data_IF_673765748411
#
_entry.id   IF_673765748411
#
_cell.length_a   1.000
_cell.length_b   1.000
_cell.length_c   1.000
_cell.angle_alpha   90.00
_cell.angle_beta   90.00
_cell.angle_gamma   90.00
#
_symmetry.space_group_name_H-M   'P 1'
#
loop_
_entity.id
_entity.type
_entity.pdbx_description
1 polymer ?
#
# COMPACT_ATOMS: atom_id res chain seq x y z
N UNK A 1 1.31 -37.66 1.64
CA UNK A 1 1.49 -36.61 2.33
C UNK A 1 1.52 -35.43 1.50
N UNK A 2 0.76 -34.18 1.12
CA UNK A 2 1.24 -33.08 0.23
C UNK A 2 1.60 -32.02 1.82
N UNK A 3 2.58 -31.53 1.85
CA UNK A 3 3.26 -30.41 2.49
C UNK A 3 3.51 -29.42 1.71
N UNK A 4 2.96 -27.96 2.77
CA UNK A 4 3.40 -26.81 1.66
C UNK A 4 4.55 -25.99 3.29
N UNK A 5 5.61 -25.17 2.82
CA UNK A 5 6.38 -24.57 3.61
C UNK A 5 6.03 -23.27 2.74
N UNK A 6 6.27 -22.04 4.05
CA UNK A 6 6.02 -20.70 3.89
C UNK A 6 6.09 -20.31 4.97
N UNK A 7 7.11 -18.60 4.68
CA UNK A 7 7.08 -17.88 5.87
C UNK A 7 6.20 -17.23 6.26
N UNK A 8 5.99 -17.05 7.40
CA UNK A 8 4.90 -16.26 8.56
C UNK A 8 5.05 -15.03 8.45
N UNK A 9 3.50 -14.86 8.51
CA UNK A 9 3.58 -12.95 8.47
C UNK A 9 3.86 -11.93 9.61
N UNK A 10 4.43 -12.75 10.71
CA UNK A 10 4.96 -12.28 11.58
C UNK A 10 6.38 -13.19 12.36
N UNK A 11 7.64 -12.61 12.94
CA UNK A 11 8.60 -13.43 13.70
C UNK A 11 9.58 -14.06 12.74
N UNK A 12 9.77 -14.11 11.55
CA UNK A 12 11.25 -14.71 10.75
C UNK A 12 10.76 -16.08 10.87
N UNK A 13 9.62 -16.76 11.49
CA UNK A 13 9.60 -18.30 11.29
C UNK A 13 9.43 -19.18 10.12
N UNK A 14 8.96 -20.29 10.07
CA UNK A 14 8.21 -20.80 8.87
C UNK A 14 7.22 -21.78 9.52
N UNK A 15 6.16 -21.80 8.53
CA UNK A 15 4.85 -22.42 8.86
C UNK A 15 5.06 -23.90 8.18
N UNK A 16 4.80 -24.83 8.34
CA UNK A 16 4.39 -26.32 7.73
C UNK A 16 3.50 -26.75 8.04
N UNK A 17 2.79 -27.31 6.84
CA UNK A 17 1.16 -27.74 6.90
C UNK A 17 0.86 -28.34 5.82
N UNK A 18 -0.63 -28.94 5.96
CA UNK A 18 -0.85 -29.64 4.53
C UNK A 18 -1.02 -28.53 3.47
N UNK A 19 -1.11 -28.95 2.04
CA UNK A 19 -0.88 -28.23 1.22
C UNK A 19 -2.89 -28.04 0.71
N UNK A 20 -4.00 -29.13 1.24
CA UNK A 20 -5.19 -28.55 1.42
C UNK A 20 -5.79 -27.69 2.33
N UNK A 21 -5.01 -27.68 3.47
CA UNK A 21 -5.49 -26.74 4.83
C UNK A 21 -5.43 -25.45 4.22
N UNK A 22 -3.61 -25.33 3.26
CA UNK A 22 -3.62 -24.02 2.92
C UNK A 22 -4.92 -23.29 2.29
N UNK A 23 -4.90 -24.20 0.81
CA UNK A 23 -5.59 -24.30 -0.16
C UNK A 23 -6.92 -23.36 0.23
N UNK A 24 -7.89 -24.55 1.19
CA UNK A 24 -9.05 -24.09 2.11
C UNK A 24 -9.00 -22.31 2.20
N UNK A 25 -8.01 -22.35 2.92
CA UNK A 25 -7.69 -20.94 3.95
C UNK A 25 -7.40 -20.08 3.06
N UNK A 26 -7.52 -20.36 1.86
CA UNK A 26 -6.76 -19.15 0.48
C UNK A 26 -8.95 -18.69 0.10
N UNK A 27 -9.48 -19.98 -0.26
CA UNK A 27 -10.29 -20.03 -0.47
C UNK A 27 -11.49 -19.17 -0.13
N UNK A 28 -11.27 -19.95 1.55
CA UNK A 28 -12.50 -18.63 2.01
C UNK A 28 -11.96 -17.16 2.45
N UNK A 29 -10.67 -16.86 2.39
CA UNK A 29 -10.49 -15.75 2.48
C UNK A 29 -11.01 -14.88 1.36
N UNK A 30 -10.94 -15.72 0.29
CA UNK A 30 -12.12 -14.87 -1.86
C UNK A 30 -13.00 -15.17 -1.02
N UNK A 31 -14.11 -15.94 -0.68
CA UNK A 31 -15.35 -15.87 -0.54
C UNK A 31 -16.26 -15.11 0.56
N UNK A 32 -14.88 -14.44 1.41
CA UNK A 32 -15.18 -13.88 2.27
C UNK A 32 -15.28 -12.48 2.48
N UNK A 33 -14.37 -11.89 1.05
CA UNK A 33 -13.73 -10.26 0.92
C UNK A 33 -14.19 -9.65 -0.19
N UNK A 34 -15.07 -10.54 -1.39
CA UNK A 34 -15.37 -10.23 -2.77
C UNK A 34 -14.43 -9.37 -3.38
N UNK A 35 -12.83 -9.34 -2.77
CA UNK A 35 -11.88 -7.91 -3.10
C UNK A 35 -11.11 -8.60 -4.42
N UNK A 36 -11.25 -9.73 -4.61
CA UNK A 36 -10.93 -9.87 -5.94
C UNK A 36 -11.54 -10.94 -6.59
N UNK A 37 -10.91 -11.13 -7.98
CA UNK A 37 -11.74 -11.50 -9.31
C UNK A 37 -10.90 -12.92 -9.60
N UNK A 38 -10.65 -13.96 -10.19
CA UNK A 38 -10.39 -14.92 -10.90
C UNK A 38 -9.73 -14.34 -12.49
N UNK A 39 -8.93 -14.46 -13.01
CA UNK A 39 -8.71 -13.83 -14.10
C UNK A 39 -8.51 -14.66 -14.95
N UNK A 40 -9.26 -15.04 -15.89
CA UNK A 40 -9.32 -16.20 -17.11
C UNK A 40 -7.97 -16.30 -18.19
N UNK A 41 -7.46 -15.22 -17.92
CA UNK A 41 -6.28 -15.10 -18.89
C UNK A 41 -4.79 -14.29 -18.36
N UNK A 42 -4.05 -13.82 -18.91
CA UNK A 42 -2.94 -13.58 -18.50
C UNK A 42 -2.67 -11.67 -18.94
N UNK A 43 -3.32 -11.08 -18.34
CA UNK A 43 -3.62 -9.76 -18.84
C UNK A 43 -2.05 -8.78 -18.58
N UNK A 44 -1.27 -9.66 -18.59
CA UNK A 44 0.61 -8.63 -18.19
C UNK A 44 0.68 -7.42 -19.46
N UNK A 45 0.54 -8.05 -20.90
CA UNK A 45 0.92 -6.82 -21.85
C UNK A 45 -0.14 -5.55 -22.29
N UNK A 46 -1.49 -6.14 -21.47
CA UNK A 46 -2.60 -5.06 -21.88
C UNK A 46 -2.45 -4.04 -20.73
N UNK A 47 -1.79 -4.30 -19.63
CA UNK A 47 -1.46 -3.27 -18.54
C UNK A 47 -0.20 -2.96 -18.66
N UNK A 48 1.08 -3.31 -18.83
CA UNK A 48 1.95 -2.52 -19.68
C UNK A 48 1.90 -1.63 -20.65
N UNK A 49 0.63 -2.01 -21.51
CA UNK A 49 0.82 -0.83 -22.80
C UNK A 49 0.37 0.22 -22.44
N UNK A 50 -0.89 -0.27 -21.54
CA UNK A 50 -1.97 1.16 -20.68
C UNK A 50 -0.99 2.08 -19.76
N UNK A 51 0.33 1.32 -19.23
CA UNK A 51 0.90 2.02 -18.75
C UNK A 51 1.47 3.21 -19.45
N UNK A 52 2.40 2.83 -20.04
CA UNK A 52 3.01 2.81 -21.49
C UNK A 52 2.49 4.38 -22.19
N UNK A 53 0.93 4.05 -22.48
CA UNK A 53 0.60 5.04 -22.59
C UNK A 53 0.01 6.60 -22.21
N UNK A 54 -0.27 5.68 -21.07
CA UNK A 54 -0.48 7.06 -19.93
C UNK A 54 1.08 8.02 -19.80
N UNK A 55 2.03 7.28 -19.62
CA UNK A 55 3.44 7.60 -19.71
C UNK A 55 3.48 8.61 -20.91
N UNK A 56 3.82 8.24 -21.97
CA UNK A 56 3.45 9.08 -23.27
C UNK A 56 2.40 10.12 -23.51
N UNK A 57 1.01 10.10 -22.94
CA UNK A 57 0.06 11.01 -22.85
C UNK A 57 0.89 12.45 -21.93
N UNK A 58 1.30 11.99 -20.38
CA UNK A 58 1.36 12.66 -19.81
C UNK A 58 2.82 13.60 -20.07
N UNK A 59 4.09 12.99 -21.03
CA UNK A 59 5.32 13.18 -21.93
C UNK A 59 4.88 13.99 -22.95
N UNK A 60 3.61 14.07 -23.63
CA UNK A 60 3.77 14.88 -25.18
C UNK A 60 2.09 16.33 -24.48
N UNK A 61 1.70 15.85 -23.26
CA UNK A 61 0.82 16.87 -22.81
C UNK A 61 2.38 18.03 -21.98
N UNK A 62 3.42 17.75 -22.08
CA UNK A 62 4.13 18.10 -21.16
C UNK A 62 3.78 18.32 -19.55
N UNK A 63 3.31 17.76 -19.05
CA UNK A 63 2.56 17.14 -17.74
C UNK A 63 4.02 16.87 -17.04
N UNK A 64 5.06 16.25 -17.29
CA UNK A 64 6.14 15.64 -16.95
C UNK A 64 7.61 16.23 -17.22
N UNK A 65 8.08 16.08 -16.71
CA UNK A 65 9.42 16.14 -17.68
C UNK A 65 10.23 15.39 -18.15
N UNK A 66 11.21 15.04 -19.26
CA UNK A 66 11.88 13.65 -19.42
C UNK A 66 12.49 13.10 -18.72
N UNK A 67 13.20 13.44 -17.82
CA UNK A 67 14.13 12.87 -16.54
C UNK A 67 13.23 12.34 -15.76
N UNK A 68 11.83 12.56 -15.25
CA UNK A 68 10.57 12.33 -14.63
C UNK A 68 10.08 10.83 -15.14
N UNK A 69 9.63 10.77 -16.89
CA UNK A 69 9.56 10.11 -17.36
C UNK A 69 10.61 8.96 -18.10
N UNK A 70 11.58 9.14 -17.59
CA UNK A 70 12.94 8.47 -17.95
C UNK A 70 12.56 7.10 -16.56
N UNK A 71 12.70 8.24 -15.92
CA UNK A 71 12.85 7.26 -14.29
C UNK A 71 11.44 6.54 -13.55
N UNK A 72 10.59 6.94 -14.29
CA UNK A 72 9.20 6.29 -14.07
C UNK A 72 8.80 5.26 -15.47
N UNK A 73 9.14 5.43 -16.40
CA UNK A 73 8.76 4.53 -17.40
C UNK A 73 9.32 2.23 -17.66
N UNK A 74 8.36 1.76 -17.52
CA UNK A 74 8.73 0.53 -17.15
C UNK A 74 9.33 -0.45 -18.09
N UNK A 75 10.46 -1.21 -17.84
CA UNK A 75 11.05 -2.25 -18.70
C UNK A 75 10.28 -3.17 -19.01
N UNK A 76 10.34 -3.53 -20.43
CA UNK A 76 9.18 -4.31 -20.95
C UNK A 76 10.00 -5.43 -20.36
N UNK A 77 11.66 -6.43 -20.40
CA UNK A 77 12.13 -7.10 -20.38
C UNK A 77 12.48 -7.42 -19.08
N UNK A 78 12.30 -6.76 -17.89
CA UNK A 78 12.05 -6.74 -16.63
C UNK A 78 10.54 -6.94 -15.66
N UNK A 79 9.65 -6.20 -16.14
CA UNK A 79 8.04 -6.18 -16.06
C UNK A 79 7.55 -7.90 -15.60
N UNK A 80 7.21 -7.61 -14.71
CA UNK A 80 5.90 -8.78 -14.72
C UNK A 80 4.75 -8.44 -14.01
N UNK A 81 3.66 -9.62 -14.48
CA UNK A 81 2.45 -9.14 -14.02
C UNK A 81 2.47 -9.67 -12.22
N UNK A 82 1.47 -8.78 -11.65
CA UNK A 82 2.14 -8.86 -10.05
C UNK A 82 1.18 -10.12 -9.66
N UNK A 83 1.79 -10.75 -8.43
CA UNK A 83 0.91 -12.27 -7.89
C UNK A 83 0.45 -11.61 -6.93
N UNK A 84 -0.53 -12.76 -6.68
CA UNK A 84 -0.92 -12.87 -5.27
C UNK A 84 -0.32 -14.25 -4.76
N UNK A 85 -0.15 -13.93 -3.41
CA UNK A 85 0.28 -14.79 -2.17
C UNK A 85 -0.43 -14.83 -0.91
N UNK A 86 -0.10 -15.98 -0.36
CA UNK A 86 -0.44 -15.78 0.90
C UNK A 86 0.51 -16.01 2.09
N UNK A 87 0.65 -15.16 3.31
CA UNK A 87 1.58 -15.59 4.37
C UNK A 87 0.43 -16.33 5.65
N UNK A 88 0.97 -17.07 5.97
CA UNK A 88 0.24 -17.76 7.60
C UNK A 88 0.56 -16.89 9.05
N UNK A 89 -0.88 -16.36 9.42
CA UNK A 89 -0.73 -15.73 10.39
C UNK A 89 -0.51 -16.72 12.06
N UNK A 90 0.63 -16.93 12.30
CA UNK A 90 0.69 -18.16 13.30
C UNK A 90 0.99 -17.40 14.91
N UNK A 91 0.59 -16.01 14.97
CA UNK A 91 0.66 -15.56 16.08
C UNK A 91 -1.05 -15.21 16.28
N UNK A 92 -1.91 -15.98 15.63
CA UNK A 92 -3.49 -16.08 15.39
C UNK A 92 -4.37 -17.33 15.72
N UNK A 93 -5.28 -17.32 16.51
CA UNK A 93 -5.86 -18.93 16.60
C UNK A 93 -6.39 -18.83 15.23
N UNK A 94 -6.60 -20.46 14.50
CA UNK A 94 -6.53 -21.11 13.69
C UNK A 94 -5.91 -20.41 12.60
N UNK A 95 -4.74 -19.96 12.89
CA UNK A 95 -3.31 -19.61 11.82
C UNK A 95 -4.53 -19.41 10.36
N UNK A 96 -5.04 -17.93 10.61
CA UNK A 96 -5.87 -17.66 9.29
C UNK A 96 -4.59 -17.00 7.87
N UNK A 97 -4.85 -16.79 6.90
CA UNK A 97 -3.82 -16.22 5.69
C UNK A 97 -3.78 -14.67 5.70
N UNK A 98 -2.76 -13.99 5.73
CA UNK A 98 -2.60 -12.95 4.85
C UNK A 98 -2.18 -12.67 3.43
N UNK A 99 -3.79 -12.58 2.81
CA UNK A 99 -3.28 -11.73 0.99
C UNK A 99 -1.58 -10.77 0.74
N UNK A 100 -0.86 -10.82 0.57
CA UNK A 100 0.13 -10.31 -0.36
C UNK A 100 0.04 -9.98 -1.76
N UNK A 101 0.07 -8.84 -2.30
CA UNK A 101 -0.05 -8.57 -3.29
C UNK A 101 1.86 -8.13 -3.95
N UNK A 102 2.49 -9.11 -4.23
CA UNK A 102 3.59 -8.70 -4.99
C UNK A 102 3.62 -8.07 -6.47
N UNK A 103 4.15 -6.75 -5.45
CA UNK A 103 4.33 -5.94 -7.13
C UNK A 103 5.74 -5.17 -7.38
N UNK A 104 6.43 -6.22 -7.14
CA UNK A 104 8.43 -5.79 -6.79
C UNK A 104 8.59 -5.17 -8.47
N UNK A 105 7.62 -6.10 -9.34
CA UNK A 105 8.30 -6.43 -10.81
C UNK A 105 6.87 -5.63 -11.63
N UNK A 106 5.93 -5.32 -10.68
CA UNK A 106 5.07 -4.67 -11.66
C UNK A 106 5.33 -3.54 -12.63
N UNK A 107 4.38 -3.47 -14.05
CA UNK A 107 4.78 -1.81 -14.31
C UNK A 107 4.43 -0.96 -14.26
N UNK A 108 3.74 -0.85 -12.69
CA UNK A 108 3.02 0.75 -11.76
C UNK A 108 4.25 0.70 -10.50
N UNK A 109 5.48 -0.20 -10.11
CA UNK A 109 6.02 0.27 -9.18
C UNK A 109 6.90 1.37 -9.13
N UNK A 110 7.32 1.64 -10.13
CA UNK A 110 7.83 2.89 -10.25
C UNK A 110 7.07 3.81 -10.00
N UNK A 111 6.11 4.31 -10.97
CA UNK A 111 5.14 5.06 -10.44
C UNK A 111 4.61 4.90 -9.01
N UNK A 112 4.38 4.22 -8.58
CA UNK A 112 4.08 4.24 -6.84
C UNK A 112 5.21 4.68 -6.13
N UNK A 113 6.70 4.01 -6.52
CA UNK A 113 7.65 4.68 -5.98
C UNK A 113 8.36 6.33 -6.05
N UNK A 114 7.75 6.79 -7.06
CA UNK A 114 8.21 8.05 -7.43
C UNK A 114 6.98 9.04 -7.19
N UNK A 115 5.34 8.42 -7.09
CA UNK A 115 4.53 9.31 -5.78
C UNK A 115 4.67 9.32 -4.58
N UNK A 116 5.12 8.08 -3.98
CA UNK A 116 5.92 8.32 -2.45
C UNK A 116 6.62 9.25 -2.45
N UNK A 117 7.89 9.10 -3.00
CA UNK A 117 8.70 10.01 -3.30
C UNK A 117 8.46 11.85 -3.44
N UNK A 118 7.61 12.20 -3.87
CA UNK A 118 6.80 13.50 -3.83
C UNK A 118 5.87 14.22 -3.04
N UNK A 119 4.81 12.49 -2.34
CA UNK A 119 3.79 13.01 -1.63
C UNK A 119 4.31 12.96 0.19
N UNK A 120 5.21 11.71 0.12
CA UNK A 120 5.62 11.10 1.09
C UNK A 120 6.26 12.80 2.13
N UNK A 121 6.96 13.43 1.57
CA UNK A 121 7.29 14.58 2.36
C UNK A 121 6.36 15.54 2.93
N UNK A 122 5.34 15.72 1.95
CA UNK A 122 3.91 16.37 2.35
C UNK A 122 3.57 15.90 3.37
N UNK A 123 3.14 14.81 3.46
CA UNK A 123 2.42 14.15 4.22
C UNK A 123 3.06 13.93 5.58
N UNK A 124 4.24 13.98 6.00
CA UNK A 124 5.32 14.11 7.06
C UNK A 124 5.46 15.46 7.96
N UNK A 125 5.42 16.76 6.38
CA UNK A 125 5.02 18.01 7.44
C UNK A 125 4.32 18.15 7.88
N UNK A 126 3.14 17.73 7.55
CA UNK A 126 1.51 18.41 7.72
C UNK A 126 0.87 17.37 8.26
N UNK A 127 1.42 15.97 8.70
CA UNK A 127 0.81 15.14 9.80
C UNK A 127 1.30 14.84 11.07
N UNK A 128 2.36 15.57 11.09
CA UNK A 128 3.47 15.06 11.86
C UNK A 128 2.64 14.87 13.87
N UNK A 129 2.14 15.70 13.94
CA UNK A 129 1.37 16.07 14.91
C UNK A 129 0.66 14.54 15.31
N UNK A 130 -0.13 14.72 14.12
CA UNK A 130 -1.02 13.53 14.14
C UNK A 130 -1.20 12.18 14.17
N UNK A 131 0.41 11.30 13.97
CA UNK A 131 1.17 10.50 13.24
C UNK A 131 1.89 9.89 14.36
N UNK A 132 1.63 8.70 14.54
CA UNK A 132 2.97 8.34 15.17
C UNK A 132 3.72 7.06 14.31
N UNK A 133 4.56 7.11 13.76
CA UNK A 133 5.47 6.12 13.28
C UNK A 133 5.77 4.94 14.00
N UNK A 134 5.60 4.71 14.91
CA UNK A 134 6.58 3.62 15.55
C UNK A 134 6.61 3.37 17.09
N UNK A 135 7.00 2.44 18.02
CA UNK A 135 7.11 2.23 19.20
C UNK A 135 8.01 3.41 20.00
N UNK A 136 8.62 3.38 19.56
CA UNK A 136 9.74 4.30 20.23
C UNK A 136 9.45 5.97 19.78
N UNK A 137 8.72 6.23 18.93
CA UNK A 137 8.10 7.59 18.93
C UNK A 137 6.78 7.74 19.36
N UNK A 138 5.63 6.26 19.73
CA UNK A 138 4.98 6.66 20.80
C UNK A 138 4.99 6.65 22.30
N UNK A 139 6.20 5.99 22.26
CA UNK A 139 6.56 6.46 23.97
C UNK A 139 7.40 7.05 24.14
N UNK A 140 7.96 8.32 23.29
CA UNK A 140 8.75 9.27 22.76
C UNK A 140 7.47 10.66 23.39
N UNK A 141 6.48 10.58 22.66
CA UNK A 141 5.35 11.27 22.64
C UNK A 141 4.24 11.16 23.89
N UNK A 142 4.30 9.87 24.34
CA UNK A 142 3.52 9.20 25.98
C UNK A 142 3.77 10.13 26.88
N UNK A 143 5.92 10.34 26.77
CA UNK A 143 6.67 10.92 27.41
C UNK A 143 6.65 12.10 27.65
N UNK A 144 6.27 13.03 26.53
CA UNK A 144 5.95 14.54 26.66
C UNK A 144 4.96 14.96 27.03
N UNK A 145 3.78 13.84 26.77
CA UNK A 145 2.23 14.00 27.24
C UNK A 145 2.01 13.67 29.31
N UNK A 146 2.76 12.94 29.10
CA UNK A 146 2.88 12.79 31.04
C UNK A 146 3.87 14.09 31.51
N UNK A 147 5.27 14.59 31.37
CA UNK A 147 5.94 15.66 31.63
C UNK A 147 4.70 16.86 31.56
N UNK A 148 4.13 16.96 30.89
CA UNK A 148 2.51 18.15 30.73
C UNK A 148 1.60 18.07 31.90
N UNK A 149 1.58 17.10 32.27
CA UNK A 149 0.78 16.74 33.49
C UNK A 149 -0.57 16.16 33.21
N UNK A 150 -1.00 15.60 31.70
CA UNK A 150 -1.73 15.30 30.88
C UNK A 150 -2.56 14.13 30.88
N UNK A 151 -1.26 13.11 31.07
CA UNK A 151 -1.38 11.89 31.69
C UNK A 151 -1.87 11.67 33.39
N UNK A 152 -3.01 11.44 33.00
CA UNK A 152 -4.15 11.83 34.60
C UNK A 152 -4.10 10.14 35.22
N UNK A 153 -4.80 9.90 36.42
CA UNK A 153 -4.93 8.73 36.51
C UNK A 153 -6.43 8.48 35.84
N UNK A 154 -7.17 10.08 34.98
CA UNK A 154 -8.45 9.77 34.64
C UNK A 154 -8.14 9.35 33.20
N UNK A 155 -7.18 9.46 32.64
CA UNK A 155 -6.98 9.83 31.19
C UNK A 155 -7.49 8.41 30.87
N UNK A 156 -7.68 8.11 30.19
CA UNK A 156 -8.36 7.02 29.09
C UNK A 156 -7.39 6.55 27.62
N UNK A 157 -7.28 5.46 27.74
CA UNK A 157 -6.17 5.30 26.11
C UNK A 157 -7.18 4.11 25.59
N UNK A 158 -8.13 4.59 24.42
CA UNK A 158 -9.09 3.80 23.40
C UNK A 158 -7.91 3.26 22.11
N UNK A 159 -8.30 2.35 21.71
CA UNK A 159 -7.23 1.33 20.63
C UNK A 159 -8.65 0.93 19.48
N UNK A 160 -8.37 1.51 18.68
CA UNK A 160 -9.67 1.18 17.14
C UNK A 160 -8.20 -0.14 16.20
N UNK A 161 -8.76 -1.02 15.89
CA UNK A 161 -7.91 -1.46 14.56
C UNK A 161 -9.35 -1.54 13.75
N UNK A 162 -8.45 -0.83 12.23
CA UNK A 162 -9.07 -0.99 11.02
C UNK A 162 -8.50 -2.55 10.16
N UNK A 163 -9.57 -3.17 10.04
CA UNK A 163 -9.82 -4.51 9.28
C UNK A 163 -9.40 -4.14 7.85
N UNK A 164 -8.93 -5.22 7.35
CA UNK A 164 -8.38 -5.20 6.08
C UNK A 164 -8.34 -4.11 4.91
N UNK A 165 -7.80 -2.94 5.69
CA UNK A 165 -8.04 -1.56 5.15
C UNK A 165 -7.71 -1.80 3.20
N UNK A 166 -6.57 -2.08 2.91
CA UNK A 166 -6.27 -2.30 1.66
C UNK A 166 -7.12 -2.98 0.82
N UNK A 167 -7.88 -3.58 0.97
CA UNK A 167 -9.00 -4.37 0.00
C UNK A 167 -10.47 -3.47 0.61
N UNK A 168 -10.73 -2.66 0.98
CA UNK A 168 -11.78 -2.03 1.20
C UNK A 168 -11.80 -0.90 1.09
N UNK A 169 -10.49 0.22 0.46
CA UNK A 169 -10.45 1.37 0.50
C UNK A 169 -11.28 1.78 -0.78
N UNK A 170 -12.05 2.36 -0.89
CA UNK A 170 -12.78 3.40 -1.99
C UNK A 170 -11.80 4.18 -2.50
N UNK A 171 -11.35 3.64 -4.06
CA UNK A 171 -9.78 4.23 -4.69
C UNK A 171 -10.87 5.93 -4.82
N UNK A 172 -11.35 5.95 -5.52
CA UNK A 172 -12.07 7.75 -6.10
C UNK A 172 -11.83 8.55 -5.04
N UNK A 173 -13.14 7.83 -4.14
CA UNK A 173 -12.92 8.77 -2.24
C UNK A 173 -11.30 9.05 -1.95
N UNK A 174 -10.62 7.79 -2.11
CA UNK A 174 -9.09 8.58 -1.14
C UNK A 174 -8.23 9.39 -2.16
N UNK A 175 -8.52 9.12 -3.47
CA UNK A 175 -8.17 10.05 -4.72
C UNK A 175 -8.55 11.53 -4.06
N UNK A 176 -10.05 11.64 -3.80
CA UNK A 176 -10.26 12.93 -3.62
C UNK A 176 -9.67 13.60 -2.24
N UNK A 177 -9.92 12.89 -1.16
CA UNK A 177 -9.50 13.03 0.10
C UNK A 177 -7.95 13.75 -0.48
N UNK A 178 -7.20 12.89 -0.91
CA UNK A 178 -5.54 13.22 -1.20
C UNK A 178 -5.74 14.98 -1.76
N UNK A 179 -6.55 15.01 -2.97
CA UNK A 179 -6.61 16.49 -3.45
C UNK A 179 -7.29 17.41 -2.53
N UNK A 180 -7.76 17.13 -1.73
CA UNK A 180 -8.42 17.92 -0.82
C UNK A 180 -7.85 18.51 0.02
N UNK A 181 -6.72 17.05 0.67
CA UNK A 181 -5.60 17.40 1.68
C UNK A 181 -4.43 18.48 1.06
N UNK A 182 -4.08 18.28 -0.36
CA UNK A 182 -3.10 18.84 -0.48
C UNK A 182 -3.84 20.39 -1.31
N UNK A 183 -5.01 20.63 -1.66
CA UNK A 183 -5.80 21.62 -2.04
C UNK A 183 -5.75 22.86 -0.30
N UNK A 184 -5.93 22.23 0.32
CA UNK A 184 -6.28 22.98 2.14
C UNK A 184 -4.98 23.15 2.70
N UNK A 185 -3.56 22.95 2.39
CA UNK A 185 -1.98 22.98 2.66
C UNK A 185 -1.31 23.41 1.48
N UNK A 186 -2.39 24.16 0.50
CA UNK A 186 -2.01 25.35 -0.68
C UNK A 186 -0.95 24.86 -1.47
N UNK A 187 -0.95 23.45 -1.57
CA UNK A 187 -0.45 22.98 -2.33
C UNK A 187 -0.70 22.94 -3.94
N UNK A 188 -0.47 23.24 -5.34
CA UNK A 188 -1.06 22.83 -6.42
C UNK A 188 0.22 22.39 -7.51
N UNK A 189 1.67 22.43 -6.80
CA UNK A 189 2.39 21.44 -7.58
C UNK A 189 3.31 19.84 -6.79
N UNK A 190 3.12 19.07 -6.69
CA UNK A 190 4.59 18.27 -5.87
C UNK A 190 5.51 18.07 -6.60
N UNK A 191 7.04 18.36 -7.10
CA UNK A 191 7.95 18.50 -7.00
C UNK A 191 8.04 18.77 -8.69
N UNK A 192 7.08 19.67 -8.93
CA UNK A 192 6.81 20.00 -10.41
C UNK A 192 5.40 19.58 -11.21
N UNK A 193 5.02 18.79 -10.79
CA UNK A 193 4.11 18.05 -11.00
C UNK A 193 2.86 18.77 -10.73
N UNK A 194 1.74 18.76 -11.46
CA UNK A 194 0.25 19.80 -11.05
C UNK A 194 -0.46 18.33 -10.20
N UNK A 195 -0.66 18.75 -9.67
CA UNK A 195 -1.73 18.19 -8.39
C UNK A 195 -3.36 17.35 -9.29
N UNK A 196 -3.99 18.24 -10.74
CA UNK A 196 -4.80 16.74 -11.60
C UNK A 196 -3.91 16.40 -12.64
N UNK A 197 -2.84 16.33 -12.35
CA UNK A 197 -1.66 15.28 -13.24
C UNK A 197 -1.64 14.42 -12.71
N UNK A 198 -1.48 14.33 -11.23
CA UNK A 198 -1.58 13.23 -10.07
C UNK A 198 -2.77 12.32 -9.23
N UNK A 199 -3.82 12.98 -9.98
CA UNK A 199 -5.58 12.27 -10.35
C UNK A 199 -5.49 11.75 -11.30
N UNK A 200 -5.03 11.87 -12.63
CA UNK A 200 -5.13 11.54 -14.15
C UNK A 200 -4.49 9.83 -13.94
#
# INVERSE_FOLDING_TARGET
MNLIIRVTDKGNNFYIGSVGEFEQKAENFFSDTNAFIELSYNPFNEILDKVIQVLNTLRGKDLIRKWQYEQIMPDRTTCELAHLYFNPKTHKDGIPVRPIQSTIHASTSKISKFLDKILRPIFDDKCKDTTIIDGASLNTELSKYNRKGLLKPTTLLCTFDIRNVYTILPQQESLDILMTFLHAHGYRKAKGISIGTIKN
#
